data_IF_345112815691
#
_entry.id   IF_345112815691
#
_cell.length_a   1.000
_cell.length_b   1.000
_cell.length_c   1.000
_cell.angle_alpha   90.00
_cell.angle_beta   90.00
_cell.angle_gamma   90.00
#
_symmetry.space_group_name_H-M   'P 1'
#
loop_
_entity.id
_entity.type
_entity.pdbx_description
1 polymer ?
#
# COMPACT_ATOMS: atom_id res chain seq x y z
N UNK A 1 -10.26 14.93 -4.43
CA UNK A 1 -9.06 14.70 -5.18
C UNK A 1 -9.13 15.24 -6.57
N UNK A 2 -7.69 15.72 -6.61
CA UNK A 2 -7.35 16.60 -8.27
C UNK A 2 -6.71 15.14 -9.05
N UNK A 3 -7.10 15.20 -9.98
CA UNK A 3 -6.34 14.54 -11.02
C UNK A 3 -5.07 14.82 -11.11
N UNK A 4 -4.67 13.90 -11.33
CA UNK A 4 -3.04 13.44 -11.51
C UNK A 4 -2.88 14.16 -12.81
N UNK A 5 -1.79 15.63 -12.92
CA UNK A 5 -1.19 16.40 -13.64
C UNK A 5 -0.51 15.44 -15.13
N UNK A 6 -0.10 16.26 -15.95
CA UNK A 6 0.82 15.60 -17.57
C UNK A 6 2.23 15.34 -16.69
N UNK A 7 2.73 14.49 -17.20
CA UNK A 7 3.97 13.99 -16.47
C UNK A 7 4.44 13.71 -14.82
N UNK A 8 3.03 13.84 -14.34
CA UNK A 8 3.25 13.30 -12.81
C UNK A 8 3.96 11.44 -12.83
N UNK A 9 3.98 11.74 -11.77
CA UNK A 9 5.19 10.39 -11.39
C UNK A 9 4.75 10.34 -9.79
N UNK A 10 3.36 9.12 -10.41
CA UNK A 10 2.70 8.84 -8.48
C UNK A 10 2.84 7.42 -8.13
N UNK A 11 3.60 7.71 -7.28
CA UNK A 11 3.78 6.52 -5.88
C UNK A 11 2.47 6.00 -5.71
N UNK A 12 2.02 4.95 -5.34
CA UNK A 12 1.27 4.07 -4.39
C UNK A 12 1.57 3.52 -3.13
N UNK A 13 1.93 3.84 -2.37
CA UNK A 13 2.40 3.12 -1.42
C UNK A 13 1.54 2.86 0.04
N UNK A 14 1.88 1.79 0.27
CA UNK A 14 0.93 0.90 1.04
C UNK A 14 1.44 -0.68 1.41
N UNK A 15 0.39 -1.14 1.81
CA UNK A 15 0.69 -2.92 2.59
C UNK A 15 0.54 -3.74 1.48
N UNK A 16 -0.18 -4.83 2.08
CA UNK A 16 -0.54 -5.87 0.91
C UNK A 16 -1.59 -5.55 -0.04
N UNK A 17 -2.41 -4.91 0.90
CA UNK A 17 -3.77 -4.27 -0.59
C UNK A 17 -2.86 -3.64 -2.12
N UNK A 18 -1.88 -2.65 -1.28
CA UNK A 18 -1.78 -2.11 -2.55
C UNK A 18 -0.71 -2.91 -3.12
N UNK A 19 0.23 -4.32 -2.46
CA UNK A 19 1.22 -4.40 -3.31
C UNK A 19 0.49 -5.67 -4.18
N UNK A 20 -0.39 -6.08 -3.64
CA UNK A 20 -1.54 -7.26 -4.18
C UNK A 20 -1.56 -6.80 -6.45
N UNK A 21 -1.39 -5.35 -6.40
CA UNK A 21 -2.08 -4.48 -7.63
C UNK A 21 -2.63 -4.83 -8.31
N UNK A 22 -4.01 -5.05 -8.02
CA UNK A 22 -5.13 -5.58 -8.38
C UNK A 22 -5.92 -3.83 -8.62
N UNK A 23 -6.10 -2.89 -8.11
CA UNK A 23 -6.28 -1.87 -7.91
C UNK A 23 -5.91 -0.58 -9.12
N UNK A 24 -4.90 -0.63 -8.91
CA UNK A 24 -3.83 0.14 -9.84
C UNK A 24 -3.41 -0.27 -11.44
N UNK A 25 -3.92 -1.14 -11.81
CA UNK A 25 -4.44 -1.62 -13.22
C UNK A 25 -5.69 -0.65 -14.18
N UNK A 26 -6.89 -0.69 -13.15
CA UNK A 26 -7.89 -0.06 -13.76
C UNK A 26 -7.91 0.87 -13.29
N UNK A 27 -6.87 2.28 -12.53
CA UNK A 27 -6.52 3.67 -12.54
C UNK A 27 -5.70 3.77 -13.59
N UNK A 28 -4.52 2.86 -14.17
CA UNK A 28 -3.66 2.83 -15.30
C UNK A 28 -4.48 3.23 -16.59
N UNK A 29 -5.33 1.98 -16.84
CA UNK A 29 -6.28 1.72 -18.35
C UNK A 29 -7.28 3.01 -18.16
N UNK A 30 -8.01 3.73 -16.97
CA UNK A 30 -9.13 4.97 -17.33
C UNK A 30 -7.94 5.84 -17.99
N UNK A 31 -6.68 6.08 -16.98
CA UNK A 31 -6.49 7.09 -17.40
C UNK A 31 -5.09 7.05 -19.17
N UNK A 32 -4.79 6.36 -19.37
CA UNK A 32 -4.66 6.16 -20.64
C UNK A 32 -5.24 5.92 -21.89
N UNK A 33 -7.15 5.09 -21.57
CA UNK A 33 -7.89 5.11 -22.00
C UNK A 33 -8.87 6.28 -22.79
N UNK A 34 -9.03 7.46 -21.69
CA UNK A 34 -9.70 8.64 -22.03
C UNK A 34 -8.62 9.32 -21.79
N UNK A 35 -7.44 9.29 -22.18
CA UNK A 35 -6.46 10.42 -22.17
C UNK A 35 -6.28 11.78 -21.22
N UNK A 36 -6.70 11.23 -20.08
CA UNK A 36 -6.68 12.03 -19.03
C UNK A 36 -5.57 12.76 -18.36
N UNK A 37 -4.30 12.55 -18.43
CA UNK A 37 -2.67 12.87 -18.73
C UNK A 37 -1.82 12.36 -19.57
N UNK A 38 -1.43 13.00 -20.24
CA UNK A 38 -0.11 12.53 -21.24
C UNK A 38 1.58 12.70 -20.20
N UNK A 39 2.27 11.40 -20.67
CA UNK A 39 3.62 11.47 -19.91
C UNK A 39 3.71 10.99 -18.30
N UNK A 40 1.57 10.64 -18.09
CA UNK A 40 2.06 9.98 -16.45
C UNK A 40 2.78 9.02 -16.06
N UNK A 41 3.01 8.35 -15.35
CA UNK A 41 4.12 7.09 -14.71
C UNK A 41 3.59 7.04 -13.58
N UNK A 42 3.19 5.63 -13.06
CA UNK A 42 2.60 5.15 -12.07
C UNK A 42 3.66 4.05 -11.67
N UNK A 43 4.07 4.14 -9.86
CA UNK A 43 5.11 3.39 -9.28
C UNK A 43 3.80 2.55 -8.18
N UNK A 44 4.12 1.32 -8.20
CA UNK A 44 3.48 0.39 -6.67
C UNK A 44 4.46 0.36 -5.85
N UNK A 45 4.59 0.99 -5.04
CA UNK A 45 5.59 0.97 -3.48
C UNK A 45 4.99 0.05 -2.52
N UNK A 46 3.90 -0.70 -2.35
CA UNK A 46 3.23 -1.44 -2.11
C UNK A 46 4.00 -2.62 -1.64
N UNK A 47 3.95 -3.12 -0.20
CA UNK A 47 4.65 -4.01 0.39
C UNK A 47 4.21 -5.19 1.47
N UNK A 48 3.81 -6.18 1.10
CA UNK A 48 2.95 -7.21 1.72
C UNK A 48 3.38 -7.07 2.99
N UNK A 49 2.36 -7.09 4.02
CA UNK A 49 2.72 -6.63 5.58
C UNK A 49 3.26 -5.58 5.80
N UNK A 50 3.72 -4.44 5.14
CA UNK A 50 3.94 -3.51 5.34
C UNK A 50 3.19 -2.51 5.93
N UNK A 51 3.80 -1.63 6.89
CA UNK A 51 3.68 -0.33 7.83
C UNK A 51 4.11 0.80 7.78
N UNK A 52 3.55 1.92 8.12
CA UNK A 52 4.18 3.25 7.81
C UNK A 52 5.47 3.31 9.00
N UNK A 53 5.61 2.18 9.59
CA UNK A 53 7.73 2.49 9.90
C UNK A 53 7.72 2.20 8.68
N UNK A 54 7.69 0.77 8.15
CA UNK A 54 8.62 0.10 7.31
C UNK A 54 8.65 1.16 6.03
N UNK A 55 7.65 1.66 5.70
CA UNK A 55 7.67 2.74 4.39
C UNK A 55 8.53 4.07 4.84
N UNK A 56 8.62 4.11 5.78
CA UNK A 56 9.19 5.44 6.62
C UNK A 56 10.75 5.06 6.40
N UNK A 57 10.78 4.21 6.98
CA UNK A 57 12.46 3.60 7.14
C UNK A 57 12.96 3.70 5.75
N UNK A 58 12.03 2.94 4.63
CA UNK A 58 12.72 2.06 3.55
C UNK A 58 12.43 3.28 2.18
N UNK A 59 12.57 4.68 2.56
CA UNK A 59 11.85 5.84 1.91
C UNK A 59 12.85 5.40 1.03
N UNK A 60 14.08 5.98 0.90
CA UNK A 60 14.92 6.80 -0.07
C UNK A 60 14.92 5.33 -1.10
N UNK A 61 14.78 3.96 -0.89
CA UNK A 61 15.31 2.90 -1.33
C UNK A 61 14.19 2.67 -2.02
N UNK A 62 12.53 2.34 -1.55
CA UNK A 62 11.32 2.34 -2.08
C UNK A 62 10.76 3.14 -2.49
N UNK A 63 11.09 4.41 -2.19
CA UNK A 63 9.84 5.77 -2.68
C UNK A 63 10.97 6.82 -3.23
N UNK A 64 11.82 7.17 -2.62
CA UNK A 64 12.33 8.69 -3.34
C UNK A 64 13.02 8.29 -4.44
N UNK A 65 13.64 6.59 -4.98
CA UNK A 65 14.39 6.88 -6.14
C UNK A 65 13.49 6.79 -7.41
N UNK A 66 11.87 6.62 -7.55
CA UNK A 66 10.51 6.87 -8.33
C UNK A 66 10.56 8.90 -8.95
N UNK A 67 11.28 9.40 -7.70
CA UNK A 67 11.48 10.73 -8.09
C UNK A 67 10.06 11.47 -7.94
N UNK A 68 8.94 10.85 -7.31
CA UNK A 68 7.31 11.11 -7.20
C UNK A 68 7.29 12.51 -7.25
N UNK A 69 6.30 12.91 -7.61
CA UNK A 69 5.53 14.37 -7.46
C UNK A 69 3.93 14.28 -6.56
N UNK A 70 3.56 12.81 -7.05
CA UNK A 70 2.45 12.34 -6.01
C UNK A 70 2.84 11.57 -5.38
N UNK A 71 2.35 11.03 -4.38
CA UNK A 71 1.81 10.25 -3.50
C UNK A 71 0.32 9.64 -2.96
N UNK A 72 -0.02 8.70 -2.84
CA UNK A 72 -1.53 8.27 -2.60
C UNK A 72 -0.91 6.94 -1.56
N UNK A 73 -1.13 7.33 -0.22
CA UNK A 73 -0.51 6.55 0.94
C UNK A 73 -1.86 5.64 1.97
N UNK A 74 -1.75 4.48 1.56
CA UNK A 74 -2.64 3.96 2.48
C UNK A 74 -2.25 2.57 3.59
N UNK A 75 -2.14 3.10 5.35
CA UNK A 75 -1.85 2.05 5.64
C UNK A 75 -2.50 1.84 6.95
N UNK A 76 -2.37 1.20 7.79
CA UNK A 76 -3.30 0.75 9.00
C UNK A 76 -3.61 -0.42 9.76
N UNK A 77 -3.88 -1.58 8.54
CA UNK A 77 -4.14 -3.02 8.88
C UNK A 77 -3.05 -3.47 9.92
N UNK A 78 -2.14 -3.61 9.02
CA UNK A 78 -0.90 -4.23 9.86
C UNK A 78 -0.20 -3.20 10.75
N UNK A 79 -0.21 -1.65 11.17
CA UNK A 79 0.17 -1.03 12.01
C UNK A 79 -0.35 -1.66 13.23
N UNK A 80 -1.84 -1.71 13.30
CA UNK A 80 -2.87 -1.82 14.52
C UNK A 80 -2.46 -3.16 15.44
N UNK A 81 -1.74 -4.51 14.54
CA UNK A 81 -1.69 -5.24 15.40
C UNK A 81 -2.72 -6.46 15.80
N UNK A 82 -3.90 -5.73 15.24
CA UNK A 82 -5.29 -6.72 15.62
C UNK A 82 -5.42 -8.03 16.09
N UNK A 83 -4.26 -8.64 15.09
CA UNK A 83 -4.25 -10.67 16.22
C UNK A 83 -3.94 -10.38 17.64
N UNK A 84 -3.48 -9.05 18.32
CA UNK A 84 -4.18 -8.68 19.72
C UNK A 84 -5.41 -9.20 20.34
N UNK A 85 -6.44 -9.05 19.55
CA UNK A 85 -7.76 -9.12 19.44
C UNK A 85 -8.02 -10.44 19.61
N UNK A 86 -7.92 -11.76 19.40
CA UNK A 86 -7.98 -13.17 19.18
C UNK A 86 -7.74 -13.73 20.57
N UNK A 87 -7.47 -12.93 22.23
CA UNK A 87 -7.81 -13.29 22.97
C UNK A 87 -8.33 -12.79 23.84
N UNK A 88 -8.65 -12.80 25.15
CA UNK A 88 -9.23 -12.47 26.48
C UNK A 88 -8.45 -10.70 26.18
N UNK A 89 -8.92 -9.92 26.45
CA UNK A 89 -8.23 -8.73 26.75
C UNK A 89 -7.57 -8.24 28.48
N UNK A 90 -6.44 -8.55 28.15
CA UNK A 90 -5.60 -8.07 29.69
C UNK A 90 -4.99 -6.76 28.77
N UNK A 91 -4.59 -6.34 30.19
CA UNK A 91 -4.06 -4.57 30.05
C UNK A 91 -2.78 -4.83 29.33
N UNK A 92 -2.07 -5.99 29.69
CA UNK A 92 -0.63 -5.61 28.75
C UNK A 92 -1.27 -5.67 27.13
N UNK A 93 -2.03 -6.35 27.07
CA UNK A 93 -2.61 -6.41 25.38
C UNK A 93 -3.39 -5.38 24.76
N UNK A 94 -4.11 -4.00 26.06
CA UNK A 94 -4.38 -3.30 25.73
C UNK A 94 -3.62 -1.77 25.42
N UNK A 95 -2.47 -1.97 26.26
CA UNK A 95 -1.33 -1.05 26.34
C UNK A 95 -0.32 -1.64 25.07
N UNK A 96 -0.23 -2.43 24.77
CA UNK A 96 0.26 -2.64 23.42
C UNK A 96 -0.80 -2.13 22.00
N UNK A 97 -1.91 -2.30 22.01
CA UNK A 97 -2.53 -1.83 21.24
C UNK A 97 -2.55 -0.41 21.28
N UNK A 98 -2.81 0.04 22.04
CA UNK A 98 -2.65 1.84 22.45
C UNK A 98 -0.94 2.12 21.80
N UNK A 99 -0.21 1.72 22.50
CA UNK A 99 1.20 1.72 21.84
C UNK A 99 1.52 1.30 20.45
N UNK A 100 0.57 0.54 19.54
CA UNK A 100 1.08 0.32 18.31
C UNK A 100 0.32 1.71 17.42
N UNK A 101 -0.76 1.70 17.95
CA UNK A 101 -1.53 3.19 17.66
C UNK A 101 -1.05 4.03 17.42
N UNK A 102 -0.14 4.86 18.66
CA UNK A 102 0.63 6.13 19.01
C UNK A 102 2.09 5.48 17.69
N UNK A 103 2.42 4.56 17.84
CA UNK A 103 3.53 4.23 16.82
C UNK A 103 2.99 4.29 15.33
N UNK A 104 1.94 4.33 15.19
CA UNK A 104 1.17 4.42 13.61
C UNK A 104 0.95 5.93 13.61
N UNK A 105 0.59 6.74 14.06
CA UNK A 105 0.56 8.31 14.35
C UNK A 105 1.94 8.69 14.17
N UNK A 106 2.98 8.33 14.56
CA UNK A 106 4.17 9.08 14.63
C UNK A 106 4.74 8.60 13.50
N UNK A 107 4.83 7.27 12.70
CA UNK A 107 4.64 7.05 11.48
C UNK A 107 4.49 7.96 10.36
N UNK A 108 2.75 7.61 10.08
CA UNK A 108 2.26 8.48 9.31
C UNK A 108 2.24 9.62 8.89
N UNK A 109 2.98 10.54 10.51
CA UNK A 109 3.09 12.02 10.27
C UNK A 109 4.30 12.06 9.88
N UNK A 110 5.16 11.48 10.23
CA UNK A 110 6.74 11.82 9.49
C UNK A 110 7.32 11.60 8.37
N UNK A 111 6.37 10.22 8.15
CA UNK A 111 5.95 10.33 6.67
C UNK A 111 5.43 11.08 5.70
N UNK A 112 4.54 11.78 5.84
CA UNK A 112 3.59 12.41 5.02
C UNK A 112 4.58 13.89 5.10
N UNK A 113 5.08 13.99 6.25
CA UNK A 113 6.23 15.66 6.64
C UNK A 113 7.29 15.12 5.55
N UNK A 114 7.85 13.87 5.53
CA UNK A 114 9.03 13.77 4.54
C UNK A 114 8.62 14.04 3.18
N UNK A 115 7.10 13.37 2.72
CA UNK A 115 6.65 13.16 1.21
C UNK A 115 6.85 15.23 0.87
N UNK A 116 5.97 15.74 2.10
CA UNK A 116 6.04 17.63 1.99
C UNK A 116 7.46 18.15 1.48
N UNK A 117 8.32 17.90 2.51
CA UNK A 117 9.84 18.61 2.41
C UNK A 117 10.81 17.77 1.29
N UNK A 118 10.00 16.63 0.61
CA UNK A 118 10.71 16.51 -0.83
C UNK A 118 9.72 17.51 -1.50
N UNK A 119 8.62 18.19 -1.84
CA UNK A 119 8.18 18.81 -2.44
C UNK A 119 6.80 17.60 -3.10
N UNK A 120 6.29 16.95 -2.51
CA UNK A 120 5.50 16.11 -3.18
C UNK A 120 4.25 16.04 -2.56
N UNK A 121 3.17 15.93 -3.86
CA UNK A 121 1.65 15.75 -3.54
C UNK A 121 1.18 14.85 -2.46
N UNK A 122 0.79 14.97 -1.46
CA UNK A 122 0.06 13.90 -0.58
C UNK A 122 -1.79 13.66 -0.96
N UNK A 123 -1.77 12.78 -1.33
CA UNK A 123 -3.21 12.45 -1.08
C UNK A 123 -2.85 10.93 -0.03
N UNK A 124 -3.73 11.35 1.35
CA UNK A 124 -4.33 9.63 2.23
C UNK A 124 -5.29 9.37 1.93
N UNK A 125 -4.88 7.92 2.38
CA UNK A 125 -6.01 6.66 1.92
C UNK A 125 -6.77 6.92 3.24
N UNK A 126 -7.34 6.40 3.76
CA UNK A 126 -8.01 5.84 5.47
C UNK A 126 -7.81 4.22 4.82
N UNK A 127 -7.40 3.55 5.93
CA UNK A 127 -7.31 2.12 6.03
C UNK A 127 -8.91 1.44 5.58
N UNK A 128 -8.94 0.36 4.79
CA UNK A 128 -10.06 -0.32 4.90
C UNK A 128 -10.84 -0.98 5.70
N UNK A 129 -12.35 -0.44 6.25
CA UNK A 129 -12.29 -1.29 7.30
C UNK A 129 -12.08 -2.84 7.74
N UNK A 130 -11.74 -3.42 8.41
CA UNK A 130 -12.08 -4.36 9.45
C UNK A 130 -13.79 -5.72 8.96
N UNK A 131 -13.80 -6.22 8.38
CA UNK A 131 -14.81 -6.81 8.20
C UNK A 131 -15.74 -8.01 8.90
N UNK A 132 -15.90 -7.27 10.20
CA UNK A 132 -16.52 -8.10 11.45
C UNK A 132 -17.54 -8.64 11.32
N UNK A 133 -18.35 -8.08 10.26
CA UNK A 133 -19.80 -8.44 10.29
C UNK A 133 -20.22 -9.71 9.42
N UNK A 134 -19.60 -9.61 8.17
CA UNK A 134 -19.77 -10.43 6.87
C UNK A 134 -19.88 -12.16 7.46
N UNK A 135 -20.46 -13.31 7.06
CA UNK A 135 -20.48 -14.31 7.39
C UNK A 135 -19.59 -15.11 6.46
N UNK A 136 -18.21 -15.36 7.30
CA UNK A 136 -16.75 -16.30 6.75
C UNK A 136 -16.47 -17.41 7.49
N UNK A 137 -15.60 -18.08 6.67
CA UNK A 137 -14.79 -19.10 6.86
C UNK A 137 -14.11 -19.30 8.21
N UNK A 138 -13.14 -18.02 8.41
CA UNK A 138 -12.55 -17.81 9.06
C UNK A 138 -13.48 -16.68 10.61
N UNK A 139 -13.46 -17.19 11.47
CA UNK A 139 -14.16 -16.27 13.10
C UNK A 139 -13.31 -14.78 12.60
N UNK A 140 -14.04 -14.26 13.01
CA UNK A 140 -14.08 -12.60 12.81
C UNK A 140 -13.10 -12.21 14.22
N UNK A 141 -12.20 -11.34 14.19
CA UNK A 141 -11.69 -11.13 15.45
C UNK A 141 -12.37 -9.57 15.88
N UNK A 142 -13.09 -10.01 17.12
CA UNK A 142 -14.43 -9.10 17.94
C UNK A 142 -13.79 -7.71 18.20
N UNK A 143 -14.03 -6.51 17.24
CA UNK A 143 -14.04 -5.61 17.32
C UNK A 143 -13.15 -5.03 16.62
N UNK A 144 -12.18 -5.91 15.14
CA UNK A 144 -11.62 -5.44 14.31
C UNK A 144 -12.07 -4.00 13.61
N UNK A 145 -13.47 -4.12 13.79
CA UNK A 145 -13.95 -2.62 13.00
C UNK A 145 -14.11 -1.54 14.00
N UNK A 146 -14.01 -1.95 15.10
CA UNK A 146 -14.32 -0.24 15.52
C UNK A 146 -12.42 0.01 15.89
N UNK A 147 -11.43 -0.91 15.87
CA UNK A 147 -9.80 -0.73 16.10
C UNK A 147 -9.59 -0.14 14.63
N UNK A 148 -9.99 -0.35 13.14
CA UNK A 148 -9.97 0.35 11.65
C UNK A 148 -10.79 1.57 11.83
N UNK A 149 -11.70 2.15 12.52
CA UNK A 149 -12.38 3.16 12.67
C UNK A 149 -11.07 4.11 13.19
N UNK A 150 -10.66 3.51 14.08
CA UNK A 150 -9.90 4.43 15.26
C UNK A 150 -9.04 4.78 13.87
N UNK A 151 -8.48 4.48 13.61
CA UNK A 151 -7.37 4.56 12.65
C UNK A 151 -7.84 5.08 11.22
N UNK A 152 -9.19 5.17 10.63
CA UNK A 152 -9.85 6.02 10.18
C UNK A 152 -9.79 7.72 9.98
N UNK A 153 -10.12 7.50 11.79
CA UNK A 153 -10.30 9.05 12.15
C UNK A 153 -8.83 10.00 12.66
N UNK A 154 -7.91 8.82 12.41
CA UNK A 154 -6.51 9.78 12.56
C UNK A 154 -6.18 10.28 11.38
N UNK A 155 -6.40 9.23 10.41
CA UNK A 155 -5.67 9.89 8.86
C UNK A 155 -6.53 11.13 8.27
N UNK A 156 -8.32 11.23 8.65
CA UNK A 156 -9.19 12.15 8.41
C UNK A 156 -8.13 13.13 9.26
N UNK A 157 -8.02 13.29 10.37
CA UNK A 157 -7.21 14.63 11.27
C UNK A 157 -6.10 15.07 10.44
N UNK A 158 -5.13 13.93 10.26
CA UNK A 158 -3.72 14.15 9.64
C UNK A 158 -4.10 14.40 8.53
N UNK A 159 -4.77 14.27 7.38
CA UNK A 159 -5.19 14.75 6.30
C UNK A 159 -5.73 16.55 6.02
N UNK A 160 -6.20 17.10 7.47
CA UNK A 160 -6.84 18.14 7.81
C UNK A 160 -5.49 18.68 8.37
N UNK A 161 -4.67 18.10 9.12
CA UNK A 161 -3.51 19.24 9.83
C UNK A 161 -2.52 19.83 8.70
N UNK A 162 -2.22 18.57 8.25
CA UNK A 162 -1.07 18.75 6.98
C UNK A 162 -1.59 19.31 5.78
N UNK A 163 -3.00 19.19 5.26
CA UNK A 163 -3.81 19.81 4.21
C UNK A 163 -3.17 19.07 2.99
N UNK A 164 -3.31 17.96 3.24
CA UNK A 164 -3.41 16.68 2.28
C UNK A 164 -4.84 16.32 1.55
N UNK A 165 -4.65 16.14 0.02
CA UNK A 165 -6.06 15.36 0.05
C UNK A 165 -6.22 14.25 0.61
N UNK A 166 -7.49 13.64 0.88
CA UNK A 166 -7.84 12.41 1.39
C UNK A 166 -9.14 11.67 0.48
N UNK A 167 -8.67 10.50 0.69
CA UNK A 167 -9.89 9.54 -0.05
C UNK A 167 -10.11 8.47 1.07
N UNK A 168 -11.82 8.81 1.62
CA UNK A 168 -12.42 8.17 2.55
C UNK A 168 -12.42 6.76 2.38
N UNK A 169 -11.37 5.75 1.54
CA UNK A 169 -11.99 4.11 1.72
C UNK A 169 -12.74 4.01 2.58
N UNK A 170 -12.22 4.02 3.80
CA UNK A 170 -13.34 3.51 5.18
C UNK A 170 -14.67 3.59 5.11
N UNK A 171 -14.84 5.07 5.09
CA UNK A 171 -15.95 5.44 4.91
C UNK A 171 -17.39 5.18 3.98
N UNK A 172 -16.69 4.62 2.86
CA UNK A 172 -17.29 4.61 1.37
C UNK A 172 -17.03 3.41 1.52
N UNK A 173 -16.35 1.79 1.59
CA UNK A 173 -16.57 0.64 1.46
C UNK A 173 -17.16 0.08 3.27
N UNK A 174 -17.03 0.73 3.59
CA UNK A 174 -17.68 0.33 5.29
C UNK A 174 -19.62 0.34 4.89
N UNK A 175 -19.64 1.89 3.91
CA UNK A 175 -21.17 1.54 3.86
C UNK A 175 -21.87 0.20 2.31
N UNK A 176 -20.42 -0.01 1.36
CA UNK A 176 -20.82 -0.64 0.62
C UNK A 176 -21.31 -2.56 0.85
N UNK A 177 -20.46 -1.85 1.93
CA UNK A 177 -20.39 -3.79 2.67
C UNK A 177 -21.46 -4.24 2.78
N UNK A 178 -22.49 -3.46 3.67
CA UNK A 178 -23.59 -3.61 3.82
C UNK A 178 -24.54 -4.61 2.85
N UNK A 179 -24.54 -4.41 1.34
CA UNK A 179 -24.90 -4.85 0.22
C UNK A 179 -24.10 -5.74 -0.89
N UNK A 180 -22.77 -5.97 -0.44
CA UNK A 180 -21.72 -5.80 -1.19
C UNK A 180 -20.54 -6.75 -1.29
N UNK A 181 -20.57 -8.20 -0.71
CA UNK A 181 -19.16 -8.78 -0.43
C UNK A 181 -17.72 -8.29 -1.00
N UNK A 182 -17.20 -6.86 -0.45
CA UNK A 182 -16.19 -6.59 -1.29
C UNK A 182 -14.82 -7.12 -0.15
N UNK A 183 -14.90 -7.94 0.85
CA UNK A 183 -13.98 -8.05 1.07
C UNK A 183 -13.78 -9.58 1.65
N UNK A 184 -12.62 -10.32 1.29
CA UNK A 184 -12.38 -11.88 1.53
C UNK A 184 -12.83 -12.63 2.89
N UNK A 185 -12.17 -13.76 2.96
CA UNK A 185 -13.13 -14.93 4.00
C UNK A 185 -11.98 -14.37 5.03
N UNK A 186 -10.85 -13.55 4.94
CA UNK A 186 -9.57 -13.28 5.62
C UNK A 186 -9.96 -12.33 6.62
N UNK A 187 -10.95 -11.12 6.19
CA UNK A 187 -11.42 -10.10 6.37
C UNK A 187 -10.93 -8.64 6.35
N UNK A 188 -10.04 -8.73 5.83
CA UNK A 188 -8.90 -7.58 4.83
C UNK A 188 -8.86 -7.45 3.65
N UNK A 189 -8.79 -8.52 2.95
CA UNK A 189 -8.20 -8.43 1.41
C UNK A 189 -9.30 -8.06 1.15
N UNK A 190 -9.67 -7.59 -0.24
CA UNK A 190 -10.74 -7.14 -0.86
C UNK A 190 -10.76 -8.26 -1.94
N UNK A 191 -11.86 -8.98 -2.37
CA UNK A 191 -12.03 -9.72 -3.38
C UNK A 191 -11.81 -8.82 -5.01
N UNK A 192 -11.81 -9.85 -5.85
CA UNK A 192 -11.51 -9.20 -7.23
C UNK A 192 -12.61 -7.37 -7.26
N UNK A 193 -13.87 -7.89 -6.98
CA UNK A 193 -15.03 -6.84 -7.09
C UNK A 193 -14.56 -5.68 -5.84
N UNK A 194 -14.04 -5.92 -4.84
CA UNK A 194 -13.83 -5.04 -3.89
C UNK A 194 -12.28 -4.54 -4.18
N UNK A 195 -11.37 -4.91 -5.04
CA UNK A 195 -9.75 -3.87 -5.67
C UNK A 195 -10.39 -3.11 -6.60
N UNK A 196 -12.05 -3.57 -7.58
CA UNK A 196 -12.42 -2.89 -8.56
C UNK A 196 -13.06 -1.48 -8.23
N UNK A 197 -13.58 -1.91 -7.05
CA UNK A 197 -14.44 -1.11 -6.17
C UNK A 197 -13.38 0.05 -5.10
N UNK A 198 -12.37 -0.25 -5.05
CA UNK A 198 -11.19 0.56 -4.63
C UNK A 198 -10.67 1.58 -5.76
N UNK A 199 -10.77 0.82 -6.87
CA UNK A 199 -10.33 1.62 -7.56
C UNK A 199 -11.05 2.99 -8.60
N UNK A 200 -12.82 2.52 -8.55
CA UNK A 200 -13.82 3.32 -8.81
C UNK A 200 -13.86 4.34 -7.69
N UNK A 201 -13.71 4.06 -6.52
CA UNK A 201 -13.04 4.98 -5.03
C UNK A 201 -12.40 6.01 -5.35
N UNK A 202 -11.35 5.77 -5.77
CA UNK A 202 -10.23 6.73 -6.36
C UNK A 202 -10.76 7.37 -7.04
N UNK A 203 -10.61 7.06 -7.96
CA UNK A 203 -11.07 7.58 -9.71
C UNK A 203 -12.53 8.62 -9.55
N UNK A 204 -13.70 8.24 -8.41
CA UNK A 204 -14.79 9.05 -8.27
C UNK A 204 -14.40 9.94 -7.28
N UNK A 205 -13.34 10.09 -6.72
CA UNK A 205 -12.80 11.39 -5.84
C UNK A 205 -12.19 12.43 -6.85
N UNK A 206 -11.54 12.08 -8.03
CA UNK A 206 -10.83 12.55 -9.09
C UNK A 206 -12.06 13.05 -10.15
N UNK A 207 -13.39 12.63 -9.74
CA UNK A 207 -14.53 13.37 -10.57
C UNK A 207 -14.04 12.32 -11.75
N UNK A 208 -14.01 11.04 -12.33
CA UNK A 208 -13.71 10.13 -12.66
C UNK A 208 -14.48 8.79 -12.80
N UNK A 209 -15.71 8.65 -13.70
CA UNK A 209 -16.42 7.59 -13.74
C UNK A 209 -16.32 6.45 -14.61
N UNK A 210 -16.18 5.07 -14.05
CA UNK A 210 -15.79 4.17 -15.10
C UNK A 210 -16.83 2.84 -15.04
N UNK A 211 -17.66 3.72 -14.68
CA UNK A 211 -19.31 2.31 -14.63
C UNK A 211 -18.80 1.65 -13.31
N UNK A 212 -19.38 0.45 -13.63
CA UNK A 212 -20.10 -0.89 -12.74
C UNK A 212 -19.29 -1.88 -13.12
N UNK A 213 -18.76 -1.98 -14.06
CA UNK A 213 -17.96 -3.07 -14.80
C UNK A 213 -16.75 -2.35 -15.72
N UNK A 214 -15.78 -3.67 -15.12
CA UNK A 214 -14.61 -3.53 -16.15
C UNK A 214 -13.73 -4.65 -16.26
N UNK A 215 -13.31 -4.99 -17.15
CA UNK A 215 -12.49 -6.48 -17.31
C UNK A 215 -11.10 -5.98 -16.82
N UNK A 216 -10.45 -7.16 -16.08
CA UNK A 216 -9.08 -6.87 -15.69
C UNK A 216 -8.23 -6.59 -17.08
N UNK A 217 -7.28 -5.08 -17.00
CA UNK A 217 -6.47 -5.24 -17.99
C UNK A 217 -5.50 -6.09 -18.69
N UNK A 218 -5.41 -6.57 -19.62
CA UNK A 218 -4.48 -8.01 -19.99
C UNK A 218 -2.84 -7.71 -19.26
N UNK A 219 -2.44 -6.69 -19.49
CA UNK A 219 -0.87 -6.48 -19.16
C UNK A 219 -0.69 -6.87 -17.49
N UNK A 220 -1.89 -7.04 -16.73
CA UNK A 220 -1.69 -7.45 -15.49
C UNK A 220 -1.04 -8.87 -15.12
N UNK A 221 -1.16 -9.81 -16.65
CA UNK A 221 -1.04 -10.94 -15.88
C UNK A 221 0.62 -10.82 -16.28
N UNK A 222 0.78 -9.87 -17.01
CA UNK A 222 2.40 -9.70 -16.99
C UNK A 222 3.22 -9.04 -16.03
N UNK A 223 2.87 -8.62 -15.19
CA UNK A 223 2.93 -7.74 -13.66
C UNK A 223 3.27 -9.14 -13.24
N UNK A 224 2.17 -10.26 -12.34
CA UNK A 224 2.32 -10.84 -11.73
C UNK A 224 3.37 -11.67 -11.81
N UNK A 225 3.67 -11.59 -13.47
CA UNK A 225 4.34 -12.82 -13.42
C UNK A 225 5.81 -12.33 -13.35
N UNK A 226 6.49 -11.16 -13.26
CA UNK A 226 7.64 -10.55 -12.57
C UNK A 226 7.99 -9.79 -12.23
N UNK A 227 7.29 -9.36 -11.28
CA UNK A 227 7.50 -8.32 -10.41
C UNK A 227 7.14 -8.71 -9.22
N UNK A 228 5.44 -9.44 -8.85
CA UNK A 228 5.07 -10.34 -7.60
C UNK A 228 6.26 -11.27 -6.87
N UNK A 229 6.64 -11.70 -7.83
CA UNK A 229 7.79 -12.70 -6.78
C UNK A 229 9.09 -11.73 -6.46
N UNK A 230 9.55 -10.86 -6.77
CA UNK A 230 10.53 -9.56 -6.28
C UNK A 230 9.73 -8.87 -4.65
N UNK A 231 8.67 -8.88 -4.72
CA UNK A 231 7.86 -8.27 -3.57
C UNK A 231 7.62 -9.25 -2.52
N UNK A 232 7.38 -10.88 -2.61
CA UNK A 232 7.64 -11.34 -1.79
C UNK A 232 8.73 -11.58 -1.07
N UNK A 233 10.07 -11.10 -1.55
CA UNK A 233 11.19 -10.85 -0.84
C UNK A 233 11.29 -9.68 0.36
N UNK A 234 10.57 -8.32 -0.71
CA UNK A 234 10.55 -7.29 0.16
C UNK A 234 9.62 -7.58 1.57
N UNK A 235 8.90 -8.05 1.31
CA UNK A 235 7.56 -8.44 2.43
C UNK A 235 8.57 -9.22 3.16
N UNK A 236 9.71 -10.14 3.35
CA UNK A 236 10.52 -10.93 3.95
C UNK A 236 10.90 -9.80 5.22
N UNK A 237 11.93 -9.10 4.34
CA UNK A 237 12.39 -7.97 5.34
C UNK A 237 11.10 -6.93 5.99
N UNK A 238 10.09 -6.38 5.43
CA UNK A 238 9.25 -6.24 6.14
C UNK A 238 8.38 -6.86 7.10
N UNK A 239 8.59 -7.99 7.50
CA UNK A 239 8.13 -8.81 8.48
C UNK A 239 9.14 -9.02 9.65
N UNK A 240 10.92 -8.65 9.47
CA UNK A 240 12.03 -8.33 10.04
C UNK A 240 11.27 -6.83 10.73
N UNK A 241 11.26 -5.70 10.25
CA UNK A 241 10.83 -4.68 10.65
C UNK A 241 9.43 -4.45 11.25
N UNK A 242 8.99 -5.45 11.05
CA UNK A 242 7.26 -5.56 12.17
C UNK A 242 7.62 -6.16 13.39
N UNK A 243 8.76 -6.61 13.49
CA UNK A 243 9.03 -7.45 15.15
C UNK A 243 8.64 -6.34 16.14
N UNK A 244 7.45 -6.67 17.08
CA UNK A 244 7.84 -5.84 18.02
C UNK A 244 8.79 -5.48 19.11
N UNK A 245 9.25 -6.71 18.96
CA UNK A 245 10.35 -6.87 20.41
C UNK A 245 11.82 -6.48 19.80
N UNK A 246 11.65 -6.00 18.24
CA UNK A 246 13.39 -5.37 17.82
C UNK A 246 13.02 -4.13 18.15
N UNK A 247 14.09 -3.47 18.88
CA UNK A 247 14.67 -2.38 19.32
C UNK A 247 14.88 -1.46 17.70
N UNK A 248 13.79 0.12 17.89
CA UNK A 248 13.97 0.94 16.58
C UNK A 248 15.40 1.23 15.99
N UNK A 249 16.18 1.10 16.98
CA UNK A 249 17.30 1.57 15.99
C UNK A 249 18.54 0.50 15.16
N UNK A 250 17.76 -1.11 15.72
CA UNK A 250 18.06 -2.01 15.43
C UNK A 250 17.98 -2.06 13.50
N UNK A 251 16.23 -1.62 13.75
CA UNK A 251 15.71 -1.85 12.68
C UNK A 251 16.29 -0.68 11.74
N UNK A 252 16.76 0.68 12.26
CA UNK A 252 17.06 1.71 11.19
C UNK A 252 18.13 1.15 11.18
N UNK A 253 19.27 0.60 11.25
CA UNK A 253 20.40 0.15 11.33
C UNK A 253 20.05 -0.93 9.97
N UNK A 254 19.41 -1.84 9.88
CA UNK A 254 19.46 -2.52 8.89
C UNK A 254 18.66 -1.96 7.91
N UNK A 255 17.76 -0.82 7.51
CA UNK A 255 17.68 -0.20 6.49
C UNK A 255 18.76 0.70 6.21
N UNK A 256 19.48 0.98 7.41
CA UNK A 256 20.26 1.86 6.57
C UNK A 256 21.83 1.84 6.12
N UNK A 257 22.21 0.06 6.39
CA UNK A 257 23.23 -0.55 5.79
C UNK A 257 22.78 -0.82 4.18
N UNK A 258 21.05 -1.12 4.01
CA UNK A 258 20.71 -1.25 2.53
C UNK A 258 20.93 -0.01 1.69
N UNK A 259 20.54 0.97 2.19
CA UNK A 259 20.89 2.72 1.52
C UNK A 259 21.94 3.00 1.17
N UNK A 260 23.25 2.52 2.03
CA UNK A 260 24.70 2.93 2.01
C UNK A 260 25.32 1.93 1.30
N UNK A 261 24.90 0.77 0.97
CA UNK A 261 24.98 -0.79 0.38
C UNK A 261 23.91 -0.87 -1.04
N UNK A 262 23.95 0.16 -2.05
CA UNK A 262 23.10 0.03 -3.28
C UNK A 262 22.92 -1.58 -3.66
N UNK A 263 23.89 -2.33 -3.12
CA UNK A 263 23.87 -3.70 -3.69
C UNK A 263 23.37 -4.74 -3.01
N UNK A 264 21.49 -4.20 -2.14
CA UNK A 264 20.82 -5.08 -1.40
C UNK A 264 20.25 -5.82 -2.57
N UNK A 265 20.02 -5.12 -3.78
CA UNK A 265 19.35 -5.61 -4.60
C UNK A 265 19.39 -6.66 -5.91
N UNK A 266 21.07 -6.78 -5.55
CA UNK A 266 21.80 -8.02 -6.53
C UNK A 266 21.57 -9.39 -5.26
N UNK A 267 21.73 -9.36 -4.34
CA UNK A 267 21.05 -10.59 -3.44
C UNK A 267 19.45 -10.91 -3.60
N UNK A 268 18.90 -10.14 -3.46
CA UNK A 268 17.58 -10.18 -3.99
C UNK A 268 17.09 -10.51 -5.00
N UNK A 269 17.79 -10.43 -6.18
CA UNK A 269 17.42 -10.75 -7.57
C UNK A 269 17.81 -12.16 -7.84
N UNK A 270 19.02 -12.73 -7.46
CA UNK A 270 19.65 -13.81 -7.08
C UNK A 270 18.87 -14.89 -6.49
N UNK A 271 18.32 -14.21 -5.57
CA UNK A 271 17.02 -15.15 -4.84
C UNK A 271 16.08 -15.75 -5.62
N UNK A 272 15.38 -14.21 -6.16
CA UNK A 272 14.39 -14.31 -7.62
C UNK A 272 14.79 -15.46 -8.89
N UNK A 273 15.86 -14.70 -9.46
CA UNK A 273 16.36 -15.92 -10.18
C UNK A 273 16.57 -17.25 -9.91
N UNK A 274 16.78 -18.02 -8.68
CA UNK A 274 16.65 -19.28 -8.29
C UNK A 274 15.77 -19.78 -7.62
N UNK A 275 14.45 -19.08 -7.47
CA UNK A 275 13.44 -19.32 -7.39
C UNK A 275 12.27 -19.31 -8.54
N UNK A 276 12.71 -18.71 -9.44
CA UNK A 276 11.35 -18.88 -10.24
C UNK A 276 12.20 -18.57 -11.84
N UNK A 277 13.35 -19.14 -11.95
CA UNK A 277 14.25 -20.06 -13.28
C UNK A 277 14.46 -18.36 -14.38
N UNK A 278 15.84 -18.90 -14.80
CA UNK A 278 16.06 -18.58 -16.42
C UNK A 278 16.04 -17.31 -16.83
N UNK A 279 15.34 -16.08 -15.52
CA UNK A 279 15.54 -14.80 -16.43
C UNK A 279 17.13 -13.98 -16.28
N UNK A 280 18.02 -13.58 -16.95
CA UNK A 280 19.18 -12.99 -16.23
C UNK A 280 19.13 -11.91 -16.98
N UNK A 281 18.25 -10.70 -16.42
CA UNK A 281 18.61 -9.26 -16.77
C UNK A 281 19.53 -9.10 -16.55
N UNK A 282 19.90 -7.86 -17.78
CA UNK A 282 21.41 -6.82 -16.95
C UNK A 282 20.81 -6.17 -16.18
N UNK A 283 21.53 -5.24 -15.87
CA UNK A 283 21.50 -4.61 -14.32
C UNK A 283 20.26 -3.46 -14.62
N UNK A 284 20.07 -2.94 -15.75
CA UNK A 284 19.17 -2.26 -15.88
C UNK A 284 17.90 -2.67 -15.76
N UNK A 285 17.54 -3.31 -16.34
CA UNK A 285 16.30 -4.49 -16.58
C UNK A 285 15.76 -5.02 -15.07
N UNK A 286 16.65 -5.47 -13.85
CA UNK A 286 16.76 -5.39 -12.72
C UNK A 286 15.76 -4.47 -12.34
N UNK A 287 16.66 -3.37 -12.41
CA UNK A 287 16.22 -2.08 -11.71
C UNK A 287 14.60 -1.58 -12.68
N UNK A 288 14.06 -1.78 -13.53
CA UNK A 288 13.64 -1.65 -14.02
C UNK A 288 11.94 -2.50 -13.87
N UNK A 289 12.47 -3.99 -13.53
CA UNK A 289 11.76 -4.86 -12.58
C UNK A 289 11.02 -4.50 -11.37
N UNK A 290 12.13 -3.84 -10.81
CA UNK A 290 11.47 -3.27 -9.76
C UNK A 290 11.04 -2.16 -9.39
N UNK A 291 11.21 -1.50 -10.23
CA UNK A 291 10.74 0.05 -10.02
C UNK A 291 8.98 -0.14 -10.31
N UNK A 292 8.25 -1.33 -10.83
CA UNK A 292 7.29 -1.38 -11.24
C UNK A 292 6.63 -0.52 -11.67
N UNK A 293 7.40 0.25 -13.02
CA UNK A 293 6.65 1.27 -13.15
C UNK A 293 5.86 0.29 -14.90
N UNK A 294 5.15 0.89 -15.00
CA UNK A 294 3.98 0.24 -16.24
C UNK A 294 4.25 1.68 -17.24
N UNK A 295 5.77 1.13 -18.17
CA UNK A 295 5.83 1.81 -18.90
C UNK A 295 4.96 1.80 -20.50
N UNK A 296 5.47 2.81 -21.46
CA UNK A 296 4.37 2.48 -22.12
C UNK A 296 4.73 1.71 -22.83
N UNK A 297 5.66 1.09 -23.11
CA UNK A 297 5.83 -0.59 -23.96
C UNK A 297 5.36 -1.47 -23.34
N UNK A 298 4.72 -1.70 -22.28
CA UNK A 298 4.30 -2.88 -21.60
C UNK A 298 2.71 -2.66 -22.21
N UNK A 299 2.16 -2.12 -22.69
CA UNK A 299 0.72 -2.17 -23.55
C UNK A 299 0.38 -2.13 -24.64
#
# INVERSE_FOLDING_TARGET
>A
MNRFPDNARVVFIGDSITAANLTLPYIIHTYKTQKIASGIRFFNCGVAGGTAEFARISYDTDIARHKPTHAVVSFGINDSHRDLLANPRSKERQDALYAAYENYKANMTALVDRLHADGISVTLCTPAPYDEYTESKTPALHGGFALMQGYAEFVRTLAKEKGTELCDIHAKVSYLLETDPLISDDHIHPTNHGYFTLARIILAEQGIDIGEEMPIPDYFSRWHSYVAPLRCVLASECMIVRDFNAPTEQKMKMMSTRVENQDWIQPVFERFIRTYVEYKPQEAELYRMIDLTYEEDIF
#
